data_IF_040124165644
#
_entry.id   IF_040124165644
#
_cell.length_a   1.000
_cell.length_b   1.000
_cell.length_c   1.000
_cell.angle_alpha   90.00
_cell.angle_beta   90.00
_cell.angle_gamma   90.00
#
_symmetry.space_group_name_H-M   'P 1'
#
loop_
_entity.id
_entity.type
_entity.pdbx_description
1 polymer ?
#
# COMPACT_ATOMS: atom_id res chain seq x y z
N UNK A 1 15.72 4.52 3.05
CA UNK A 1 15.32 3.64 2.64
C UNK A 1 15.61 2.21 3.74
N UNK A 2 17.12 3.08 4.22
CA UNK A 2 18.21 2.66 5.46
C UNK A 2 16.92 2.06 6.91
N UNK A 3 16.19 3.41 7.27
CA UNK A 3 15.65 2.75 8.68
C UNK A 3 14.73 2.24 8.54
N UNK A 4 14.04 2.00 7.06
CA UNK A 4 12.91 0.31 7.16
C UNK A 4 13.45 -0.57 7.16
N UNK A 5 14.93 -1.06 6.46
CA UNK A 5 15.97 -2.27 6.60
C UNK A 5 16.27 -2.47 7.84
N UNK A 6 16.77 -1.27 8.89
CA UNK A 6 17.25 -1.49 9.75
C UNK A 6 16.06 -2.12 11.13
N UNK A 7 14.88 -1.16 11.11
CA UNK A 7 13.82 -1.34 11.99
C UNK A 7 13.25 -2.96 11.41
N UNK A 8 13.67 -3.67 10.34
CA UNK A 8 12.80 -4.60 9.77
C UNK A 8 13.99 -6.12 10.42
N UNK A 9 13.88 -7.06 11.53
CA UNK A 9 14.74 -8.35 11.94
C UNK A 9 14.83 -9.02 10.67
N UNK A 10 14.22 -9.42 9.75
CA UNK A 10 14.69 -9.93 8.31
C UNK A 10 15.78 -9.58 7.05
N UNK A 11 15.47 -7.79 7.32
CA UNK A 11 16.40 -7.50 6.47
C UNK A 11 17.30 -6.58 7.14
N UNK A 12 17.50 -6.23 7.96
CA UNK A 12 18.89 -5.37 9.07
C UNK A 12 20.29 -6.56 8.56
N UNK A 13 21.01 -5.42 8.12
CA UNK A 13 22.58 -6.26 7.55
C UNK A 13 22.35 -6.59 6.22
N UNK A 14 21.17 -6.64 5.15
CA UNK A 14 21.15 -7.23 3.77
C UNK A 14 21.66 -6.47 3.22
N UNK A 15 21.43 -5.11 3.23
CA UNK A 15 21.96 -4.07 2.29
C UNK A 15 23.94 -3.96 2.29
N UNK A 16 24.01 -4.04 0.68
CA UNK A 16 25.82 -4.38 0.76
C UNK A 16 26.02 -3.25 0.87
N UNK A 17 27.35 -3.26 1.68
CA UNK A 17 28.26 -2.05 2.72
C UNK A 17 28.31 -1.21 1.66
N UNK A 18 29.15 -0.08 1.89
CA UNK A 18 29.49 0.65 0.94
C UNK A 18 30.52 0.43 0.11
N UNK A 19 31.17 -0.32 0.79
CA UNK A 19 32.59 -0.38 0.53
C UNK A 19 32.81 -1.53 -0.77
N UNK A 20 32.36 -1.96 -1.82
CA UNK A 20 32.34 -3.33 -2.63
C UNK A 20 32.28 -3.02 -3.21
N UNK A 21 31.18 -2.60 -3.86
CA UNK A 21 30.08 -2.28 -5.56
C UNK A 21 30.55 -0.71 -5.68
N UNK A 22 31.94 -0.30 -6.34
CA UNK A 22 31.55 0.58 -7.30
C UNK A 22 30.64 1.35 -7.97
N UNK A 23 30.08 2.48 -6.86
CA UNK A 23 28.84 3.16 -7.85
C UNK A 23 27.71 2.61 -7.92
N UNK A 24 27.58 1.13 -8.23
CA UNK A 24 26.19 0.54 -8.30
C UNK A 24 25.47 0.09 -7.03
N UNK A 25 25.22 0.87 -5.98
CA UNK A 25 24.47 0.81 -5.01
C UNK A 25 23.77 2.41 -4.78
N UNK A 26 23.00 2.88 -5.09
CA UNK A 26 22.77 4.25 -4.88
C UNK A 26 20.93 4.21 -4.18
N UNK A 27 20.30 5.39 -3.95
CA UNK A 27 19.29 5.46 -3.48
C UNK A 27 17.90 4.74 -4.43
N UNK A 28 18.22 5.14 -5.61
CA UNK A 28 17.27 4.25 -6.54
C UNK A 28 17.65 2.78 -6.78
N UNK A 29 18.47 2.37 -6.69
CA UNK A 29 19.05 0.83 -6.87
C UNK A 29 19.81 0.24 -5.70
N UNK A 30 19.09 -0.81 -5.05
CA UNK A 30 19.57 -1.63 -3.63
C UNK A 30 19.96 -2.49 -4.71
N UNK A 31 21.40 -3.78 -3.97
CA UNK A 31 21.35 -4.54 -4.37
C UNK A 31 21.55 -5.15 -3.06
N UNK A 32 20.81 -6.86 -2.51
CA UNK A 32 20.76 -7.15 -1.52
C UNK A 32 21.31 -8.88 -1.64
N UNK A 33 21.40 -9.71 -0.80
CA UNK A 33 21.71 -11.35 -1.09
C UNK A 33 20.42 -11.61 -2.19
N UNK A 34 20.29 -12.57 -3.08
CA UNK A 34 19.11 -13.18 -3.31
C UNK A 34 18.36 -11.73 -4.68
N UNK A 35 18.91 -10.82 -4.81
CA UNK A 35 17.83 -9.83 -5.72
C UNK A 35 18.64 -8.45 -6.01
N UNK A 36 17.56 -7.30 -6.53
CA UNK A 36 17.58 -6.30 -6.39
C UNK A 36 16.54 -5.56 -5.99
N UNK A 37 16.43 -3.99 -5.44
CA UNK A 37 15.62 -3.51 -5.70
C UNK A 37 15.95 -2.10 -6.50
N UNK A 38 14.91 -1.93 -7.56
CA UNK A 38 14.95 -0.74 -8.10
C UNK A 38 13.85 0.15 -7.90
N UNK A 39 14.14 1.89 -7.92
CA UNK A 39 13.02 2.51 -7.79
C UNK A 39 13.15 3.80 -9.17
N UNK A 40 12.66 3.34 -10.47
CA UNK A 40 12.13 3.90 -11.67
C UNK A 40 10.53 4.55 -11.34
N UNK A 41 11.22 5.88 -12.09
CA UNK A 41 9.83 7.26 -12.28
C UNK A 41 9.33 6.19 -13.39
N UNK A 42 8.25 6.40 -13.09
CA UNK A 42 6.94 6.06 -14.19
C UNK A 42 6.82 6.62 -15.51
N UNK A 43 7.49 8.41 -15.54
CA UNK A 43 7.83 8.94 -16.40
C UNK A 43 9.34 8.65 -17.27
N UNK A 44 9.70 7.85 -17.13
CA UNK A 44 11.04 7.23 -17.71
C UNK A 44 11.14 5.98 -18.16
N UNK A 45 10.41 6.01 -19.31
CA UNK A 45 9.86 4.60 -20.09
C UNK A 45 11.09 4.01 -20.84
N UNK A 46 12.40 4.71 -21.04
CA UNK A 46 13.72 4.12 -21.97
C UNK A 46 14.15 3.49 -20.59
N UNK A 47 14.35 4.23 -19.36
CA UNK A 47 14.77 3.16 -17.89
C UNK A 47 14.23 2.11 -17.61
N UNK A 48 12.82 2.38 -17.61
CA UNK A 48 11.99 1.00 -17.68
C UNK A 48 12.29 0.10 -18.34
N UNK A 49 12.58 0.10 -19.34
CA UNK A 49 12.59 -1.06 -20.90
C UNK A 49 13.73 -1.68 -20.45
N UNK A 50 14.92 -1.07 -19.54
CA UNK A 50 16.00 -2.21 -19.62
C UNK A 50 15.61 -3.15 -18.41
N UNK A 51 14.71 -3.25 -17.11
CA UNK A 51 14.46 -4.03 -16.17
C UNK A 51 13.32 -4.84 -16.54
N UNK A 52 14.12 -6.31 -15.99
CA UNK A 52 12.45 -7.51 -15.77
C UNK A 52 12.91 -7.59 -14.23
N UNK A 53 11.77 -7.82 -14.07
CA UNK A 53 10.94 -8.11 -12.70
C UNK A 53 9.77 -9.29 -12.07
N UNK A 54 10.07 -9.57 -10.91
CA UNK A 54 9.55 -10.75 -10.72
C UNK A 54 8.04 -10.12 -9.91
N UNK A 55 8.74 -9.40 -9.44
CA UNK A 55 7.87 -8.45 -8.55
C UNK A 55 7.97 -6.99 -8.95
N UNK A 56 6.93 -6.18 -8.83
CA UNK A 56 6.43 -4.68 -9.74
C UNK A 56 5.39 -4.56 -8.45
N UNK A 57 5.49 -2.95 -8.30
CA UNK A 57 4.90 -2.35 -7.15
C UNK A 57 4.79 -0.79 -8.02
N UNK A 58 4.11 -0.53 -7.74
CA UNK A 58 3.03 0.66 -8.81
C UNK A 58 2.34 1.22 -7.70
N UNK A 59 3.11 2.84 -7.50
CA UNK A 59 2.29 3.55 -6.68
C UNK A 59 1.68 4.61 -7.16
N UNK A 60 0.62 5.16 -6.63
CA UNK A 60 0.03 6.25 -7.31
C UNK A 60 -0.49 6.45 -8.63
N UNK A 61 -0.78 5.44 -8.94
CA UNK A 61 -1.15 5.09 -10.60
C UNK A 61 -2.36 5.74 -11.26
N UNK A 62 -3.31 6.28 -10.24
CA UNK A 62 -3.99 7.22 -10.87
C UNK A 62 -3.17 8.42 -11.34
N UNK A 63 -2.34 9.43 -11.04
CA UNK A 63 -1.55 10.04 -11.43
C UNK A 63 -0.50 9.89 -12.26
N UNK A 64 -0.23 8.96 -13.09
CA UNK A 64 0.25 8.09 -14.15
C UNK A 64 -0.14 8.79 -15.50
N UNK A 65 0.44 10.04 -16.36
CA UNK A 65 -0.05 10.22 -17.38
C UNK A 65 0.77 9.60 -18.77
N UNK A 66 -0.06 8.98 -19.66
CA UNK A 66 0.23 8.48 -20.46
C UNK A 66 1.03 9.49 -21.58
N UNK A 67 2.07 8.93 -21.66
CA UNK A 67 3.36 9.35 -22.38
C UNK A 67 3.48 8.64 -24.00
N UNK A 68 4.74 9.45 -24.86
CA UNK A 68 4.55 9.14 -26.06
C UNK A 68 4.85 7.67 -26.25
N UNK A 69 5.35 6.73 -25.76
CA UNK A 69 5.53 5.48 -25.75
C UNK A 69 4.42 4.51 -24.89
N UNK A 70 3.21 5.27 -24.69
CA UNK A 70 2.40 4.64 -24.12
C UNK A 70 1.79 4.84 -22.97
N UNK A 71 0.96 3.75 -22.29
CA UNK A 71 0.54 4.08 -20.92
C UNK A 71 1.86 3.27 -20.03
N UNK A 72 2.40 4.04 -18.81
CA UNK A 72 2.88 3.33 -18.18
C UNK A 72 2.72 2.31 -17.02
N UNK A 73 1.47 2.35 -16.70
CA UNK A 73 1.31 0.70 -16.28
C UNK A 73 1.34 -0.47 -17.15
N UNK A 74 1.24 0.08 -17.95
CA UNK A 74 1.37 -1.52 -18.84
C UNK A 74 2.52 -1.84 -19.58
N UNK A 75 3.37 -0.83 -19.53
CA UNK A 75 4.74 -0.73 -20.04
C UNK A 75 5.64 -1.61 -18.62
N UNK A 76 5.34 -1.26 -17.69
CA UNK A 76 5.56 -1.83 -16.54
C UNK A 76 5.43 -3.17 -15.96
N UNK A 77 3.91 -3.41 -16.55
CA UNK A 77 3.91 -4.67 -16.23
C UNK A 77 4.48 -5.93 -17.47
N UNK A 78 5.07 -4.99 -18.46
CA UNK A 78 5.27 -6.03 -19.44
C UNK A 78 6.51 -5.94 -19.41
N UNK A 79 7.50 -5.49 -18.11
CA UNK A 79 8.79 -5.89 -17.56
C UNK A 79 8.82 -7.64 -17.14
N UNK A 80 7.19 -7.78 -16.31
CA UNK A 80 7.41 -9.18 -15.60
C UNK A 80 6.88 -10.19 -16.23
N UNK A 81 6.58 -10.59 -17.52
CA UNK A 81 6.33 -11.52 -18.21
C UNK A 81 7.06 -12.51 -18.43
N UNK A 82 8.64 -12.51 -18.38
CA UNK A 82 9.27 -13.45 -18.11
C UNK A 82 9.57 -14.70 -17.25
N UNK A 83 8.53 -13.99 -16.24
CA UNK A 83 8.29 -14.56 -14.94
C UNK A 83 6.70 -15.14 -14.55
N UNK A 84 6.67 -16.85 -15.06
CA UNK A 84 5.52 -16.91 -14.73
C UNK A 84 4.34 -16.91 -13.20
N UNK A 85 5.53 -16.70 -12.06
CA UNK A 85 4.70 -16.46 -10.74
C UNK A 85 5.15 -15.22 -10.63
N UNK A 86 4.99 -14.02 -11.54
CA UNK A 86 5.22 -12.80 -10.93
C UNK A 86 3.82 -12.29 -10.10
N UNK A 87 4.74 -11.06 -9.12
CA UNK A 87 3.64 -10.44 -8.61
C UNK A 87 3.69 -9.25 -8.80
N UNK A 88 1.95 -8.52 -9.12
CA UNK A 88 2.28 -7.03 -9.25
C UNK A 88 1.06 -6.36 -7.87
N UNK A 89 2.10 -5.43 -7.78
CA UNK A 89 1.18 -4.68 -6.60
C UNK A 89 1.22 -3.21 -7.17
N UNK A 90 -0.58 -2.53 -6.90
CA UNK A 90 -0.55 -1.67 -7.49
C UNK A 90 -1.73 -0.74 -6.34
N UNK A 91 -1.02 0.79 -6.27
CA UNK A 91 -2.13 1.46 -5.51
C UNK A 91 -1.95 3.02 -5.85
N UNK A 92 -3.30 3.59 -5.48
CA UNK A 92 -3.36 4.92 -5.67
C UNK A 92 -4.07 5.63 -4.62
N UNK A 93 -4.54 6.79 -4.22
CA UNK A 93 -5.67 7.52 -4.17
C UNK A 93 -6.58 7.90 -5.68
N UNK A 94 -7.50 7.28 -5.44
CA UNK A 94 -8.57 7.30 -6.52
C UNK A 94 -8.76 8.95 -7.00
N UNK A 95 -8.21 9.35 -8.00
CA UNK A 95 -8.67 10.95 -8.71
C UNK A 95 -9.72 10.88 -9.32
N UNK A 96 -9.98 9.78 -9.78
CA UNK A 96 -11.47 9.88 -10.69
C UNK A 96 -12.24 8.48 -11.02
N UNK A 97 -13.01 8.05 -10.89
CA UNK A 97 -14.13 7.28 -11.01
C UNK A 97 -13.96 6.37 -11.82
N UNK A 98 -13.41 6.39 -12.83
CA UNK A 98 -12.81 5.31 -13.95
C UNK A 98 -11.50 5.19 -13.89
N UNK A 99 -10.82 5.98 -13.21
CA UNK A 99 -9.16 6.05 -13.26
C UNK A 99 -8.45 4.33 -13.05
N UNK A 100 -7.42 4.25 -13.35
CA UNK A 100 -6.45 2.83 -13.30
C UNK A 100 -6.94 2.25 -12.03
N UNK A 101 -6.64 3.29 -11.02
CA UNK A 101 -6.67 2.21 -9.69
C UNK A 101 -8.61 1.84 -9.30
N UNK A 102 -9.38 2.49 -9.71
CA UNK A 102 -10.91 2.53 -9.51
C UNK A 102 -11.19 1.00 -10.49
N UNK A 103 -10.69 1.08 -12.01
CA UNK A 103 -11.09 -0.37 -12.47
C UNK A 103 -10.23 -1.42 -11.77
N UNK A 104 -8.92 -1.07 -11.23
CA UNK A 104 -7.94 -2.39 -10.23
C UNK A 104 -9.07 -3.27 -9.44
N UNK A 105 -9.63 -1.87 -8.40
CA UNK A 105 -10.03 -2.09 -7.91
C UNK A 105 -11.66 -2.99 -8.04
N UNK A 106 -12.62 -2.77 -8.77
CA UNK A 106 -13.20 -2.86 -9.75
C UNK A 106 -13.23 -4.44 -9.76
N UNK A 107 -12.43 -4.75 -10.44
CA UNK A 107 -12.19 -6.10 -10.66
C UNK A 107 -11.49 -7.00 -9.33
N UNK A 108 -11.48 -6.76 -8.26
CA UNK A 108 -10.86 -7.16 -7.17
C UNK A 108 -12.02 -7.61 -6.21
N UNK A 109 -11.77 -8.45 -5.13
CA UNK A 109 -12.87 -9.09 -4.28
C UNK A 109 -13.30 -7.71 -3.55
N UNK A 110 -12.97 -6.63 -3.59
CA UNK A 110 -13.13 -5.35 -3.19
C UNK A 110 -13.30 -5.57 -1.55
N UNK A 111 -12.55 -6.31 -0.78
CA UNK A 111 -12.53 -5.57 0.34
C UNK A 111 -11.64 -4.54 1.10
N UNK A 112 -12.75 -4.77 2.05
CA UNK A 112 -12.08 -2.86 3.01
C UNK A 112 -11.68 -4.02 4.49
N UNK A 113 -10.59 -2.18 5.05
CA UNK A 113 -10.05 -2.91 6.11
C UNK A 113 -11.35 -2.04 7.34
N UNK A 114 -11.94 -2.91 8.14
CA UNK A 114 -12.98 -2.52 9.01
C UNK A 114 -11.72 -2.23 10.57
N UNK A 115 -12.11 -1.53 11.16
CA UNK A 115 -12.06 -1.19 12.99
C UNK A 115 -12.85 -0.92 13.74
N UNK A 116 -12.84 -2.16 14.89
CA UNK A 116 -14.04 -1.86 16.08
C UNK A 116 -13.85 -0.52 16.73
N UNK A 117 -15.04 -0.18 17.24
CA UNK A 117 -14.93 1.14 18.11
C UNK A 117 -14.72 0.48 19.69
N UNK A 118 -13.73 1.15 20.10
CA UNK A 118 -13.18 0.63 21.61
C UNK A 118 -14.37 0.73 22.60
N UNK A 119 -15.63 1.65 22.24
CA UNK A 119 -17.07 1.34 22.97
C UNK A 119 -17.95 0.10 23.28
N UNK A 120 -17.93 0.14 21.49
CA UNK A 120 -19.60 -0.51 21.47
C UNK A 120 -18.96 -1.90 20.74
N UNK A 121 -17.53 -1.81 20.45
CA UNK A 121 -17.20 -3.11 19.30
C UNK A 121 -17.60 -3.21 18.15
N UNK A 122 -18.23 -2.56 17.79
CA UNK A 122 -19.20 -2.39 16.57
C UNK A 122 -17.25 -2.17 15.22
N UNK A 123 -17.94 -2.76 14.44
CA UNK A 123 -16.77 -2.72 13.09
C UNK A 123 -17.16 -1.98 12.11
N UNK A 124 -16.63 -0.86 11.54
CA UNK A 124 -16.94 0.04 10.66
C UNK A 124 -15.52 0.13 9.80
N UNK A 125 -16.02 0.82 8.31
CA UNK A 125 -14.46 1.60 7.34
C UNK A 125 -14.75 2.14 7.91
N UNK A 126 -14.11 2.95 8.15
CA UNK A 126 -13.24 4.35 8.53
C UNK A 126 -13.35 5.84 7.04
N UNK A 127 -14.32 6.17 7.31
CA UNK A 127 -14.67 7.10 6.48
C UNK A 127 -14.31 8.90 6.38
N UNK A 128 -14.33 9.08 5.70
CA UNK A 128 -13.74 11.26 6.36
C UNK A 128 -15.66 11.80 6.89
N UNK A 129 -16.80 10.82 6.19
CA UNK A 129 -18.21 11.74 6.71
C UNK A 129 -17.72 11.40 8.17
N UNK A 130 -17.21 10.19 9.07
CA UNK A 130 -17.18 9.85 10.28
C UNK A 130 -15.83 10.62 10.78
N UNK A 131 -15.29 11.24 10.80
CA UNK A 131 -14.33 12.41 11.13
C UNK A 131 -15.12 13.35 11.14
N UNK A 132 -15.18 14.34 12.51
CA UNK A 132 -15.78 15.30 13.28
C UNK A 132 -15.12 16.33 13.85
N UNK A 133 -15.09 17.46 13.71
CA UNK A 133 -13.76 18.54 14.93
C UNK A 133 -14.84 19.47 15.07
N UNK A 134 -14.52 20.53 16.04
CA UNK A 134 -14.91 21.60 16.16
C UNK A 134 -13.93 22.67 15.13
N UNK A 135 -15.86 23.97 14.95
CA UNK A 135 -15.19 24.74 13.62
C UNK A 135 -13.75 25.56 14.13
N UNK A 136 -12.98 25.64 13.45
CA UNK A 136 -11.47 26.20 13.39
C UNK A 136 -10.70 25.50 14.25
N UNK A 137 -10.95 24.75 14.93
CA UNK A 137 -10.48 23.41 15.65
C UNK A 137 -10.09 21.99 15.23
N UNK A 138 -8.89 22.10 14.19
CA UNK A 138 -8.40 20.73 13.41
C UNK A 138 -7.99 19.95 14.53
N UNK A 139 -7.44 20.22 16.07
CA UNK A 139 -7.02 19.72 16.39
C UNK A 139 -7.68 18.44 17.38
N UNK A 140 -9.08 19.03 17.50
CA UNK A 140 -10.54 18.35 18.08
C UNK A 140 -11.15 17.22 17.33
N UNK A 141 -10.49 16.46 16.32
CA UNK A 141 -10.88 16.06 14.94
C UNK A 141 -10.74 14.77 15.57
N UNK A 142 -11.60 14.09 15.76
CA UNK A 142 -12.22 12.48 16.50
C UNK A 142 -12.80 11.76 15.44
N UNK A 143 -13.07 10.49 15.63
CA UNK A 143 -13.72 9.52 14.78
C UNK A 143 -15.38 9.05 15.74
N UNK A 144 -16.08 9.54 14.84
CA UNK A 144 -17.57 9.39 15.11
C UNK A 144 -18.19 8.27 15.24
N UNK A 145 -17.96 7.22 16.05
CA UNK A 145 -19.00 5.95 15.53
C UNK A 145 -19.68 5.79 15.06
N UNK A 146 -20.16 5.51 13.76
CA UNK A 146 -21.78 4.88 13.46
C UNK A 146 -22.79 4.01 13.87
N UNK A 147 -22.10 3.39 15.04
CA UNK A 147 -23.08 2.80 15.84
C UNK A 147 -23.49 3.08 17.12
N UNK A 148 -22.20 3.15 17.54
CA UNK A 148 -22.73 4.17 19.31
C UNK A 148 -22.81 5.22 19.13
N UNK A 149 -22.40 6.03 18.24
CA UNK A 149 -21.82 7.69 18.15
C UNK A 149 -21.49 8.43 18.92
N UNK A 150 -20.44 7.26 19.67
CA UNK A 150 -19.17 8.12 20.49
C UNK A 150 -17.91 9.00 19.42
N UNK A 151 -17.47 9.70 20.31
CA UNK A 151 -15.91 10.36 19.43
C UNK A 151 -15.13 9.54 20.52
N UNK A 152 -14.28 8.85 19.34
CA UNK A 152 -13.15 8.18 19.91
C UNK A 152 -11.98 9.21 18.91
N UNK A 153 -11.26 9.59 20.28
CA UNK A 153 -10.02 10.41 20.41
C UNK A 153 -9.02 9.49 19.61
N UNK A 154 -8.00 10.00 18.20
CA UNK A 154 -7.02 9.59 17.87
C UNK A 154 -5.86 8.71 18.20
N UNK A 155 -6.04 9.13 20.12
CA UNK A 155 -5.12 8.13 20.28
C UNK A 155 -5.46 6.51 20.65
N UNK A 156 -6.63 6.57 20.53
CA UNK A 156 -7.26 4.99 20.75
C UNK A 156 -7.06 4.75 19.14
N UNK A 157 -6.57 5.29 17.76
CA UNK A 157 -6.42 4.67 16.48
C UNK A 157 -5.49 3.51 16.48
N UNK A 158 -4.25 3.47 17.04
CA UNK A 158 -3.22 2.60 17.26
C UNK A 158 -4.56 1.19 17.57
N UNK A 159 -4.90 1.00 18.67
CA UNK A 159 -5.46 -0.22 19.05
C UNK A 159 -6.46 -0.40 18.53
N UNK A 160 -7.54 0.30 17.59
CA UNK A 160 -8.49 0.47 16.53
C UNK A 160 -7.58 -0.94 15.33
N UNK A 161 -6.70 0.01 15.05
CA UNK A 161 -6.06 -0.60 13.47
C UNK A 161 -5.42 -1.81 14.18
N UNK A 162 -5.17 -2.24 15.18
CA UNK A 162 -4.58 -3.20 15.69
C UNK A 162 -5.28 -4.49 15.84
N UNK A 163 -6.43 -4.03 15.85
CA UNK A 163 -8.01 -4.74 16.40
C UNK A 163 -8.68 -5.16 14.87
N UNK A 164 -8.24 -4.46 14.31
CA UNK A 164 -9.08 -3.86 13.09
C UNK A 164 -9.06 -5.51 12.26
N UNK A 165 -9.88 -5.54 11.14
CA UNK A 165 -9.71 -6.27 9.76
C UNK A 165 -10.32 -6.04 8.49
N UNK A 166 -9.97 -6.95 7.36
CA UNK A 166 -10.32 -7.02 5.93
C UNK A 166 -11.47 -8.01 6.04
N UNK A 167 -12.67 -7.31 5.44
CA UNK A 167 -14.03 -7.93 5.66
C UNK A 167 -14.57 -7.76 3.84
N UNK A 168 -14.99 -8.78 3.20
CA UNK A 168 -14.82 -9.03 2.01
C UNK A 168 -16.34 -7.97 1.98
N UNK A 169 -16.88 -7.76 0.47
CA UNK A 169 -18.39 -7.65 -0.02
C UNK A 169 -18.77 -9.06 -0.74
N UNK A 170 -19.04 -9.81 0.39
CA UNK A 170 -20.15 -10.78 0.14
C UNK A 170 -19.33 -12.13 0.69
N UNK A 171 -20.23 -12.49 1.72
CA UNK A 171 -20.71 -14.02 2.49
C UNK A 171 -19.53 -14.31 3.54
N UNK A 172 -19.27 -14.06 4.77
CA UNK A 172 -18.16 -15.12 5.66
C UNK A 172 -17.25 -15.45 5.42
N UNK A 173 -16.13 -14.53 4.86
CA UNK A 173 -14.76 -15.48 5.51
C UNK A 173 -14.47 -14.92 6.92
N UNK A 174 -14.93 -16.63 7.75
CA UNK A 174 -15.03 -16.51 9.05
C UNK A 174 -13.24 -16.22 9.24
N UNK A 175 -12.50 -15.24 10.25
CA UNK A 175 -11.31 -15.34 10.72
C UNK A 175 -11.01 -16.48 11.20
N UNK A 176 -10.23 -17.07 11.04
CA UNK A 176 -9.46 -18.08 11.73
C UNK A 176 -8.47 -17.09 12.62
N UNK A 177 -8.88 -17.13 14.11
CA UNK A 177 -8.14 -16.57 15.16
C UNK A 177 -7.49 -17.44 15.49
N UNK A 178 -6.01 -16.96 15.10
CA UNK A 178 -4.57 -17.38 15.50
C UNK A 178 -4.36 -19.15 15.34
N UNK A 179 -3.81 -19.19 14.40
CA UNK A 179 -3.08 -20.90 14.33
C UNK A 179 -2.13 -20.87 15.55
N UNK A 180 -2.97 -22.18 16.57
CA UNK A 180 -1.78 -22.56 17.78
C UNK A 180 -0.15 -22.78 16.95
N UNK A 181 0.81 -22.65 18.22
CA UNK A 181 2.25 -22.74 17.32
C UNK A 181 2.20 -24.13 16.75
#
# INVERSE_FOLDING_TARGET
MEPTFEASPALRGLLSGEGDDAGRNTLLSRRFPAGSLKVVAAKAPRNLRRHTAKVLLLDEIDGMEVGAEGDPITLAERRTMSFAGRKIIAGSTPVFDHGPVSRLYAQSDRRVFKVPCPDCGGFTEMMWQHIEWEANRPETAAFRCPHCRVLVDERNKVGMVAKGGVEGHGAACAWPRRLPP
#
